data_IF_266870975975
#
_entry.id   IF_266870975975
#
_cell.length_a   1.000
_cell.length_b   1.000
_cell.length_c   1.000
_cell.angle_alpha   90.00
_cell.angle_beta   90.00
_cell.angle_gamma   90.00
#
_symmetry.space_group_name_H-M   'P 1'
#
loop_
_entity.id
_entity.type
_entity.pdbx_description
1 polymer ?
#
# COMPACT_ATOMS: atom_id res chain seq x y z
N UNK A 1 -14.05 4.68 0.87
CA UNK A 1 -12.72 5.32 -0.37
C UNK A 1 -11.96 6.09 0.23
N UNK A 2 -10.80 6.15 0.12
CA UNK A 2 -9.76 7.17 0.37
C UNK A 2 -9.87 8.00 -0.62
N UNK A 3 -9.19 9.35 -0.29
CA UNK A 3 -9.02 10.78 -1.46
C UNK A 3 -7.77 11.29 -0.86
N UNK A 4 -7.42 10.84 0.39
CA UNK A 4 -6.18 11.12 0.93
C UNK A 4 -5.54 10.29 1.22
N UNK A 5 -4.12 10.21 0.77
CA UNK A 5 -2.74 9.39 0.58
C UNK A 5 -2.40 8.94 2.20
N UNK A 6 -2.18 10.51 2.91
CA UNK A 6 -1.61 9.41 3.96
C UNK A 6 -2.65 9.04 5.33
N UNK A 7 -3.72 9.63 4.83
CA UNK A 7 -5.44 8.60 5.40
C UNK A 7 -5.16 7.02 5.22
N UNK A 8 -5.00 6.70 4.01
CA UNK A 8 -4.86 5.58 3.13
C UNK A 8 -3.67 4.80 3.55
N UNK A 9 -2.42 5.30 3.50
CA UNK A 9 -1.17 5.01 4.08
C UNK A 9 -1.43 4.49 5.30
N UNK A 10 -2.26 5.19 6.68
CA UNK A 10 -2.33 5.11 7.87
C UNK A 10 -2.90 3.73 8.62
N UNK A 11 -4.47 3.35 7.55
CA UNK A 11 -5.27 1.96 7.82
C UNK A 11 -4.44 1.27 6.82
N UNK A 12 -3.80 1.58 5.58
CA UNK A 12 -3.52 0.19 4.71
C UNK A 12 -2.36 -0.11 4.70
N UNK A 13 -0.90 0.71 5.19
CA UNK A 13 0.10 0.42 5.45
C UNK A 13 0.67 0.23 4.12
N UNK A 14 0.47 1.03 2.97
CA UNK A 14 0.78 0.74 1.76
C UNK A 14 2.20 0.81 1.65
N UNK A 15 2.86 2.18 2.54
CA UNK A 15 4.24 2.18 2.72
C UNK A 15 4.98 1.17 3.33
N UNK A 16 4.75 0.57 4.53
CA UNK A 16 4.65 -1.10 4.80
C UNK A 16 5.15 -1.97 4.06
N UNK A 17 4.19 -1.36 3.44
CA UNK A 17 3.49 -2.99 2.46
C UNK A 17 5.26 -3.25 1.07
N UNK A 18 5.18 -2.04 0.80
CA UNK A 18 6.42 -1.43 -0.69
C UNK A 18 7.32 -1.95 -0.22
N UNK A 19 7.79 -1.26 1.30
CA UNK A 19 9.10 -1.46 1.95
C UNK A 19 9.42 -3.18 2.17
N UNK A 20 8.21 -3.87 2.85
CA UNK A 20 8.56 -4.98 2.75
C UNK A 20 8.87 -6.42 1.38
N UNK A 21 8.09 -5.47 0.08
CA UNK A 21 8.48 -6.33 -0.85
C UNK A 21 9.91 -5.85 -1.89
N UNK A 22 10.28 -4.96 -1.51
CA UNK A 22 11.37 -4.46 -1.55
C UNK A 22 12.76 -5.14 -0.97
N UNK A 23 12.54 -5.45 0.43
CA UNK A 23 13.57 -6.41 1.28
C UNK A 23 13.11 -7.47 1.00
N UNK A 24 12.00 -8.12 0.43
CA UNK A 24 12.10 -9.30 -0.01
C UNK A 24 12.19 -9.81 -1.42
N UNK A 25 12.55 -8.74 -2.05
CA UNK A 25 13.56 -8.77 -3.63
C UNK A 25 12.26 -8.79 -4.14
N UNK A 26 11.26 -9.23 -4.30
CA UNK A 26 9.85 -8.82 -4.78
C UNK A 26 9.80 -7.54 -6.05
N UNK A 27 10.20 -6.78 -5.43
CA UNK A 27 9.96 -5.13 -6.12
C UNK A 27 11.69 -4.49 -5.92
N UNK A 28 11.77 -4.09 -7.34
CA UNK A 28 12.98 -3.28 -7.55
C UNK A 28 13.04 -2.12 -6.68
N UNK A 29 13.87 -1.51 -6.05
CA UNK A 29 14.17 -0.37 -4.79
C UNK A 29 13.93 0.75 -5.39
N UNK A 30 14.17 0.89 -6.84
CA UNK A 30 14.08 2.34 -6.84
C UNK A 30 13.10 2.78 -7.84
N UNK A 31 12.85 1.52 -8.47
CA UNK A 31 11.06 1.39 -8.86
C UNK A 31 10.32 1.76 -8.07
N UNK A 32 10.46 0.57 -6.60
CA UNK A 32 9.17 1.06 -5.95
C UNK A 32 8.95 1.88 -5.00
N UNK A 33 10.67 2.50 -4.37
CA UNK A 33 10.49 4.08 -3.98
C UNK A 33 9.73 5.14 -5.05
N UNK A 34 10.09 5.10 -6.67
CA UNK A 34 9.57 6.00 -7.14
C UNK A 34 7.46 5.78 -7.23
N UNK A 35 7.38 4.47 -7.51
CA UNK A 35 5.95 4.52 -7.60
C UNK A 35 5.37 5.01 -6.11
N UNK A 36 5.73 4.46 -5.10
CA UNK A 36 5.11 5.20 -3.98
C UNK A 36 5.21 6.62 -3.71
N UNK A 37 6.31 7.52 -3.84
CA UNK A 37 6.36 8.50 -4.07
C UNK A 37 5.12 9.68 -4.75
N UNK A 38 5.34 8.71 -6.05
CA UNK A 38 3.96 9.10 -6.82
C UNK A 38 2.63 9.03 -6.31
N UNK A 39 2.26 8.32 -5.44
CA UNK A 39 0.97 8.20 -4.69
C UNK A 39 0.15 9.56 -4.40
N UNK A 40 1.30 10.38 -3.65
CA UNK A 40 1.22 11.44 -3.49
C UNK A 40 1.18 12.93 -4.14
N UNK A 41 2.00 12.66 -5.67
CA UNK A 41 2.03 14.15 -6.57
C UNK A 41 0.86 14.26 -7.15
N UNK A 42 -0.35 13.33 -6.85
CA UNK A 42 -1.85 13.75 -7.67
C UNK A 42 -2.94 13.61 -7.22
N UNK A 43 -3.78 13.54 -7.43
CA UNK A 43 -5.24 13.20 -7.22
C UNK A 43 -5.13 11.56 -6.77
N UNK A 44 -5.59 11.04 -5.61
CA UNK A 44 -5.29 10.02 -4.95
C UNK A 44 -6.65 9.33 -4.96
N UNK A 45 -6.82 8.25 -5.31
CA UNK A 45 -8.00 7.22 -4.66
C UNK A 45 -7.54 5.91 -4.43
N UNK A 46 -8.34 5.63 -3.03
CA UNK A 46 -7.86 3.71 -3.20
C UNK A 46 -9.37 3.12 -2.35
N UNK A 47 -9.54 1.91 -2.71
CA UNK A 47 -10.49 1.24 -2.06
C UNK A 47 -9.91 -0.28 -1.70
N UNK A 48 -10.41 -0.99 -0.97
CA UNK A 48 -9.75 -2.10 -0.58
C UNK A 48 -11.21 -3.29 -0.32
N UNK A 49 -11.15 -4.63 -0.26
CA UNK A 49 -12.04 -5.42 0.10
C UNK A 49 -11.24 -6.44 1.37
N UNK A 50 -12.14 -6.12 2.55
CA UNK A 50 -11.90 -7.18 3.91
C UNK A 50 -12.08 -8.53 3.26
N UNK A 51 -11.72 -9.85 3.59
CA UNK A 51 -12.08 -11.24 3.12
C UNK A 51 -12.10 -11.53 4.78
N UNK A 52 -13.06 -11.87 5.60
CA UNK A 52 -12.61 -12.50 6.81
C UNK A 52 -12.77 -13.73 6.63
N UNK A 53 -11.76 -14.71 6.92
CA UNK A 53 -11.94 -16.24 7.19
C UNK A 53 -12.59 -16.81 8.72
N UNK A 54 -12.87 -17.14 8.75
CA UNK A 54 -13.56 -18.14 10.81
C UNK A 54 -13.48 -19.21 10.03
N UNK A 55 -12.19 -19.97 10.55
CA UNK A 55 -12.40 -21.47 10.98
C UNK A 55 -12.35 -22.16 12.26
N UNK A 56 -13.12 -22.81 12.03
CA UNK A 56 -13.47 -23.58 13.42
C UNK A 56 -12.06 -25.26 12.93
N UNK A 57 -11.70 -25.46 14.50
CA UNK A 57 -11.11 -26.62 14.24
C UNK A 57 -12.29 -28.24 13.76
#
# INVERSE_FOLDING_TARGET
>A
MFRDFRDADHILGLGRNMQRAIEAGHIDETRGRRWFDSLSQGPFFATFTLVTVIGSR
#
